data_IF_809831424214
#
_entry.id   IF_809831424214
#
_cell.length_a   1.000
_cell.length_b   1.000
_cell.length_c   1.000
_cell.angle_alpha   90.00
_cell.angle_beta   90.00
_cell.angle_gamma   90.00
#
_symmetry.space_group_name_H-M   'P 1'
#
loop_
_entity.id
_entity.type
_entity.pdbx_description
1 polymer ?
#
# COMPACT_ATOMS: atom_id res chain seq x y z
N UNK A 1 14.52 -9.64 2.75
CA UNK A 1 15.45 -10.37 4.08
C UNK A 1 14.77 -11.76 3.29
N UNK A 2 15.85 -12.88 3.21
CA UNK A 2 15.61 -14.42 3.45
C UNK A 2 14.97 -14.81 4.57
N UNK A 3 13.44 -15.48 4.67
CA UNK A 3 12.96 -16.13 5.97
C UNK A 3 13.43 -17.17 6.16
N UNK A 4 14.79 -17.45 5.82
CA UNK A 4 15.36 -18.82 6.32
C UNK A 4 15.50 -18.85 7.63
N UNK A 5 14.61 -19.93 8.22
CA UNK A 5 15.25 -20.85 9.78
C UNK A 5 16.41 -20.39 10.48
N UNK A 6 17.04 -20.90 9.84
CA UNK A 6 18.75 -20.35 10.32
C UNK A 6 19.08 -18.61 10.50
N UNK A 7 18.67 -17.86 9.50
CA UNK A 7 18.24 -16.70 9.84
C UNK A 7 17.75 -16.24 10.94
N UNK A 8 16.51 -16.93 11.29
CA UNK A 8 15.42 -16.85 12.33
C UNK A 8 16.01 -17.08 13.98
N UNK A 9 16.71 -18.28 13.95
CA UNK A 9 17.73 -18.43 15.09
C UNK A 9 18.88 -17.91 15.39
N UNK A 10 19.56 -17.53 14.12
CA UNK A 10 20.88 -16.67 14.40
C UNK A 10 20.30 -15.47 15.16
N UNK A 11 19.70 -14.46 14.84
CA UNK A 11 18.98 -13.57 15.05
C UNK A 11 17.79 -13.32 16.21
N UNK A 12 17.26 -15.12 16.50
CA UNK A 12 16.69 -14.75 17.47
C UNK A 12 16.43 -13.77 19.19
N UNK A 13 17.54 -13.50 19.61
CA UNK A 13 18.10 -12.90 20.55
C UNK A 13 17.46 -11.24 20.75
N UNK A 14 17.89 -11.02 19.12
CA UNK A 14 17.54 -9.55 19.00
C UNK A 14 16.11 -9.39 18.36
N UNK A 15 15.46 -10.51 17.61
CA UNK A 15 14.02 -10.48 17.61
C UNK A 15 13.07 -10.99 18.61
N UNK A 16 13.42 -11.80 19.65
CA UNK A 16 12.38 -11.69 20.84
C UNK A 16 11.80 -10.69 21.12
N UNK A 17 12.68 -9.52 22.13
CA UNK A 17 11.56 -8.29 22.06
C UNK A 17 10.72 -8.09 21.26
N UNK A 18 11.37 -7.85 20.20
CA UNK A 18 10.51 -7.11 19.32
C UNK A 18 9.34 -7.84 19.24
N UNK A 19 8.99 -9.36 19.18
CA UNK A 19 7.97 -10.26 18.67
C UNK A 19 7.71 -10.67 19.98
N UNK A 20 7.76 -10.26 21.20
CA UNK A 20 6.98 -9.99 22.65
C UNK A 20 6.05 -8.70 22.80
N UNK A 21 6.53 -7.54 22.15
CA UNK A 21 6.28 -6.22 21.83
C UNK A 21 5.22 -6.32 20.95
N UNK A 22 5.15 -6.43 20.23
CA UNK A 22 4.29 -7.08 18.83
C UNK A 22 2.89 -7.76 19.25
N UNK A 23 3.44 -8.88 20.04
CA UNK A 23 2.50 -9.97 20.71
C UNK A 23 1.51 -9.32 21.75
N UNK A 24 2.39 -8.25 22.42
CA UNK A 24 1.56 -7.58 23.67
C UNK A 24 0.42 -6.40 22.56
N UNK A 25 0.73 -5.62 21.94
CA UNK A 25 0.42 -4.89 21.49
C UNK A 25 -0.96 -5.36 20.40
N UNK A 26 -0.41 -6.47 19.90
CA UNK A 26 -1.32 -7.68 19.30
C UNK A 26 -2.63 -7.92 20.01
N UNK A 27 -2.24 -8.56 21.49
CA UNK A 27 -3.43 -8.68 22.69
C UNK A 27 -3.72 -7.84 23.27
N UNK A 28 -3.34 -6.36 23.52
CA UNK A 28 -4.31 -5.35 23.70
C UNK A 28 -5.23 -4.80 22.79
N UNK A 29 -4.61 -5.28 21.36
CA UNK A 29 -5.43 -4.62 20.12
C UNK A 29 -7.11 -5.99 20.24
N UNK A 30 -6.73 -6.83 20.83
CA UNK A 30 -7.78 -7.80 20.75
C UNK A 30 -9.05 -7.67 21.90
N UNK A 31 -8.34 -7.41 23.05
CA UNK A 31 -8.78 -6.93 23.75
C UNK A 31 -9.58 -5.53 23.70
N UNK A 32 -9.37 -4.92 23.10
CA UNK A 32 -9.89 -3.35 23.01
C UNK A 32 -11.11 -3.42 21.66
N UNK A 33 -10.60 -4.44 20.90
CA UNK A 33 -11.59 -5.55 19.58
C UNK A 33 -12.85 -6.00 20.10
N UNK A 34 -12.50 -6.85 21.16
CA UNK A 34 -13.41 -7.41 21.70
C UNK A 34 -15.08 -6.92 21.67
N UNK A 35 -15.48 -5.65 21.69
CA UNK A 35 -16.42 -4.86 21.71
C UNK A 35 -17.06 -4.62 20.37
N UNK A 36 -16.27 -4.73 19.31
CA UNK A 36 -16.60 -4.54 17.78
C UNK A 36 -16.58 -5.90 17.40
N UNK A 37 -16.41 -7.13 17.99
CA UNK A 37 -16.50 -8.33 17.14
C UNK A 37 -18.33 -8.98 16.39
N UNK A 38 -19.13 -8.69 17.68
CA UNK A 38 -20.40 -9.39 17.84
C UNK A 38 -21.00 -7.83 16.42
N UNK A 39 -20.54 -6.50 16.64
CA UNK A 39 -20.97 -5.79 15.12
C UNK A 39 -20.49 -6.29 13.68
N UNK A 40 -19.19 -6.70 14.04
CA UNK A 40 -18.18 -7.21 12.71
C UNK A 40 -18.63 -8.23 12.03
N UNK A 41 -19.74 -9.18 12.96
CA UNK A 41 -19.79 -10.81 12.79
C UNK A 41 -21.29 -10.37 12.22
N UNK A 42 -21.84 -10.41 12.69
CA UNK A 42 -23.68 -9.47 12.20
C UNK A 42 -23.68 -8.54 10.59
N UNK A 43 -22.60 -8.18 10.41
CA UNK A 43 -22.57 -7.50 9.31
C UNK A 43 -21.90 -7.75 8.35
N UNK A 44 -20.96 -9.24 8.39
CA UNK A 44 -20.10 -9.66 7.51
C UNK A 44 -19.02 -9.36 7.00
N UNK A 45 -18.30 -8.50 8.63
CA UNK A 45 -17.42 -7.66 8.32
C UNK A 45 -16.13 -8.61 8.53
N UNK A 46 -14.66 -8.28 7.40
CA UNK A 46 -13.43 -8.60 8.64
C UNK A 46 -13.25 -8.30 10.32
N UNK A 47 -12.64 -8.97 10.89
CA UNK A 47 -12.08 -8.49 12.34
C UNK A 47 -10.96 -7.32 11.88
N UNK A 48 -11.10 -6.55 12.80
CA UNK A 48 -10.66 -5.31 13.08
C UNK A 48 -8.91 -5.14 13.04
N UNK A 49 -8.36 -6.82 13.19
CA UNK A 49 -7.26 -7.13 12.92
C UNK A 49 -6.90 -7.45 11.53
N UNK A 50 -7.86 -8.26 10.90
CA UNK A 50 -7.93 -8.50 9.76
C UNK A 50 -7.50 -6.74 9.35
N UNK A 51 -8.57 -6.20 9.03
CA UNK A 51 -8.87 -5.17 8.56
C UNK A 51 -7.33 -4.39 8.44
N UNK A 52 -6.57 -4.19 9.65
CA UNK A 52 -5.37 -3.74 9.37
C UNK A 52 -4.02 -4.22 8.70
N UNK A 53 -4.42 -6.11 8.72
CA UNK A 53 -3.49 -6.33 7.53
C UNK A 53 -4.08 -5.75 6.05
N UNK A 54 -5.14 -6.15 5.71
CA UNK A 54 -6.42 -5.72 4.43
C UNK A 54 -5.43 -3.90 4.30
N UNK A 55 -5.37 -3.43 5.00
CA UNK A 55 -4.90 -1.87 5.07
C UNK A 55 -3.63 -1.89 4.95
N UNK A 56 -2.65 -2.42 5.65
CA UNK A 56 -1.38 -2.44 5.39
C UNK A 56 -0.64 -2.81 3.88
N UNK A 57 -2.04 -3.96 3.18
CA UNK A 57 -1.47 -4.53 2.04
C UNK A 57 -2.38 -3.58 1.12
N UNK A 58 -3.13 -2.84 1.22
CA UNK A 58 -3.44 -1.29 0.44
C UNK A 58 -2.64 -0.91 0.08
N UNK A 59 -2.13 -0.62 1.36
CA UNK A 59 -1.09 1.14 1.48
C UNK A 59 0.10 0.35 0.51
N UNK A 60 0.85 -0.64 0.11
CA UNK A 60 1.77 -1.06 -0.70
C UNK A 60 0.93 -1.43 -1.70
N UNK A 61 0.32 -1.57 -2.21
CA UNK A 61 -0.26 -1.59 -3.61
C UNK A 61 -0.47 -0.35 -4.04
N UNK A 62 -1.20 0.31 -3.55
CA UNK A 62 -1.37 2.03 -4.07
C UNK A 62 0.33 2.66 -3.59
N UNK A 63 1.14 2.00 -3.40
CA UNK A 63 2.48 2.95 -2.53
C UNK A 63 2.93 3.96 -3.43
N UNK A 64 2.69 3.60 -4.63
CA UNK A 64 3.42 4.10 -5.83
C UNK A 64 2.27 5.71 -6.34
N UNK A 65 1.61 5.15 -6.77
CA UNK A 65 0.36 6.46 -6.70
C UNK A 65 0.41 7.17 -5.62
N UNK A 66 0.63 7.13 -4.17
CA UNK A 66 -0.01 7.72 -3.01
C UNK A 66 1.57 8.77 -3.06
N UNK A 67 3.21 7.78 -3.40
CA UNK A 67 4.12 8.59 -3.48
C UNK A 67 4.13 10.04 -4.55
N UNK A 68 2.95 9.20 -6.07
CA UNK A 68 3.36 10.67 -6.99
C UNK A 68 1.96 11.63 -6.52
N UNK A 69 0.77 11.28 -5.76
CA UNK A 69 -0.19 12.01 -5.45
C UNK A 69 0.52 13.17 -4.32
N UNK A 70 1.33 12.71 -3.34
CA UNK A 70 1.63 13.67 -2.42
C UNK A 70 3.18 14.21 -3.23
N UNK A 71 3.80 14.21 -3.91
CA UNK A 71 4.73 14.64 -4.90
C UNK A 71 4.35 16.40 -5.42
N UNK A 72 2.92 15.55 -6.21
CA UNK A 72 1.95 16.44 -6.82
C UNK A 72 1.77 17.47 -6.17
N UNK A 73 1.22 17.25 -4.68
CA UNK A 73 0.48 17.93 -3.65
C UNK A 73 1.72 18.73 -3.17
N UNK A 74 3.16 18.34 -3.08
CA UNK A 74 3.87 19.32 -2.64
C UNK A 74 4.71 20.52 -3.53
N UNK A 75 4.12 20.12 -4.86
CA UNK A 75 4.39 21.05 -6.01
C UNK A 75 3.75 22.28 -6.07
N UNK A 76 2.21 21.67 -5.70
CA UNK A 76 1.04 22.56 -6.34
C UNK A 76 0.34 23.36 -5.21
N UNK A 77 0.17 22.70 -4.05
CA UNK A 77 -0.34 23.46 -3.08
C UNK A 77 0.20 24.72 -2.62
N UNK A 78 -1.08 25.76 -2.04
CA UNK A 78 -0.31 26.86 -1.09
C UNK A 78 -1.32 26.33 -0.16
N UNK A 79 -1.06 27.05 1.13
CA UNK A 79 0.41 27.29 1.89
C UNK A 79 1.62 25.59 1.17
N UNK A 80 2.55 26.46 1.26
CA UNK A 80 3.65 25.26 1.09
C UNK A 80 3.74 24.39 1.91
N UNK A 81 3.71 23.07 1.64
CA UNK A 81 3.99 21.57 2.82
C UNK A 81 5.31 21.71 3.80
N UNK A 82 4.82 21.47 4.81
CA UNK A 82 6.19 21.56 5.39
C UNK A 82 6.72 20.20 5.99
N UNK A 83 6.96 19.28 5.44
CA UNK A 83 7.50 18.00 5.67
C UNK A 83 7.69 17.79 7.06
N UNK A 84 8.33 18.19 7.78
CA UNK A 84 8.67 18.08 9.10
C UNK A 84 7.50 18.13 9.90
N UNK A 85 6.68 18.61 9.72
CA UNK A 85 5.19 19.42 10.86
C UNK A 85 3.82 19.12 10.24
N UNK A 86 3.95 18.88 9.21
CA UNK A 86 2.53 18.66 7.99
C UNK A 86 2.74 17.28 7.88
N UNK A 87 1.41 16.67 7.85
CA UNK A 87 1.14 14.89 7.58
C UNK A 87 0.18 14.96 6.58
N UNK A 88 -0.59 14.06 5.40
CA UNK A 88 -1.82 13.82 5.10
C UNK A 88 -2.60 12.71 5.44
N UNK A 89 -3.44 12.90 5.86
CA UNK A 89 -4.45 12.42 5.78
C UNK A 89 -5.17 11.69 5.38
N UNK A 90 -5.42 10.50 4.63
CA UNK A 90 -6.57 9.68 3.70
C UNK A 90 -7.47 8.69 4.67
N UNK A 91 -8.81 9.30 4.20
CA UNK A 91 -10.23 9.32 4.90
C UNK A 91 -10.66 8.03 3.79
N UNK A 92 -10.81 6.82 4.30
CA UNK A 92 -10.81 5.17 3.62
C UNK A 92 -12.07 4.91 4.57
N UNK A 93 -12.84 3.88 3.87
CA UNK A 93 -14.08 3.69 3.99
C UNK A 93 -13.56 1.57 3.25
N UNK A 94 -13.90 0.98 4.54
CA UNK A 94 -13.55 -0.25 3.87
C UNK A 94 -14.84 -0.75 2.80
N UNK A 95 -14.51 -1.85 1.81
CA UNK A 95 -15.64 -2.34 0.95
C UNK A 95 -15.62 -3.81 1.18
N UNK A 96 -16.56 -4.00 1.98
CA UNK A 96 -16.98 -5.53 1.86
C UNK A 96 -16.55 -7.00 0.56
N UNK A 97 -17.69 -6.47 -0.41
CA UNK A 97 -17.36 -6.54 -1.38
C UNK A 97 -16.21 -6.84 -2.23
N UNK A 98 -15.26 -6.12 -1.86
CA UNK A 98 -13.74 -6.11 -2.41
C UNK A 98 -13.15 -7.74 -1.92
N UNK A 99 -14.34 -8.57 -1.57
CA UNK A 99 -13.64 -10.27 -1.06
C UNK A 99 -12.49 -10.36 -0.37
N UNK A 100 -11.32 -8.99 0.24
CA UNK A 100 -10.64 -8.67 0.43
C UNK A 100 -9.45 -8.45 -0.92
N UNK A 101 -9.76 -8.20 -1.86
CA UNK A 101 -9.13 -7.70 -2.66
C UNK A 101 -8.06 -6.24 -2.28
N UNK A 102 -6.96 -6.36 -2.13
CA UNK A 102 -5.73 -5.32 -1.88
C UNK A 102 -6.20 -4.49 -2.50
N UNK A 103 -6.59 -3.71 -3.72
CA UNK A 103 -6.74 -3.06 -4.81
C UNK A 103 -7.80 -2.26 -4.58
N UNK A 104 -8.88 -2.85 -4.58
CA UNK A 104 -10.30 -2.56 -4.05
C UNK A 104 -10.78 -2.52 -2.58
N UNK A 105 -9.96 -2.95 -1.85
CA UNK A 105 -10.21 -2.90 -0.23
C UNK A 105 -10.69 -2.08 0.03
N UNK A 106 -10.76 -0.71 0.10
CA UNK A 106 -10.86 0.31 0.73
C UNK A 106 -10.88 1.54 -0.73
N UNK A 107 -12.23 2.20 -0.34
CA UNK A 107 -12.82 3.38 -0.85
C UNK A 107 -12.00 4.45 -0.63
N UNK A 108 -11.43 5.54 -1.47
CA UNK A 108 -10.74 6.93 -0.85
C UNK A 108 -12.20 8.08 -0.94
N UNK A 109 -12.32 8.57 0.03
CA UNK A 109 -13.37 9.66 0.58
C UNK A 109 -12.98 10.62 0.55
N UNK A 110 -11.77 11.20 0.97
CA UNK A 110 -11.04 12.07 0.64
C UNK A 110 -9.26 12.25 1.53
N UNK A 111 -8.91 13.48 1.02
CA UNK A 111 -7.70 13.54 1.83
C UNK A 111 -6.97 15.18 1.72
N UNK A 112 -6.54 14.83 3.10
CA UNK A 112 -5.94 16.34 3.35
C UNK A 112 -4.33 16.31 3.80
N UNK A 113 -3.74 17.52 3.77
CA UNK A 113 -2.79 17.98 4.32
C UNK A 113 -3.08 18.98 5.77
N UNK A 114 -2.42 18.72 6.37
CA UNK A 114 -2.58 19.34 7.42
C UNK A 114 -1.15 19.22 8.49
N UNK A 115 -0.90 20.42 9.43
CA UNK A 115 0.11 20.27 10.72
C UNK A 115 -0.38 19.15 11.48
N UNK A 116 0.30 18.71 12.05
CA UNK A 116 0.10 17.90 12.68
C UNK A 116 -0.60 17.81 14.38
N UNK A 117 -1.36 16.97 14.62
CA UNK A 117 -2.39 16.96 15.74
C UNK A 117 -1.55 17.77 17.18
N UNK A 118 -2.38 19.07 17.65
CA UNK A 118 -1.64 19.52 18.83
C UNK A 118 -3.00 19.15 19.96
N UNK A 119 -3.70 18.21 20.19
CA UNK A 119 -4.57 17.61 20.69
C UNK A 119 -3.74 16.27 21.61
N UNK A 120 -4.08 16.08 22.97
CA UNK A 120 -3.20 15.26 23.79
C UNK A 120 -3.53 13.71 23.14
N UNK A 121 -4.56 13.54 22.82
CA UNK A 121 -5.14 12.27 22.04
C UNK A 121 -3.97 11.68 20.69
N UNK A 122 -3.73 12.08 19.63
CA UNK A 122 -3.24 12.03 18.58
C UNK A 122 -1.59 12.81 18.64
N UNK A 123 -1.53 13.66 18.96
CA UNK A 123 -0.39 14.16 19.08
C UNK A 123 0.76 14.07 19.19
N UNK A 124 0.93 12.99 20.07
CA UNK A 124 1.79 12.01 21.32
C UNK A 124 2.45 10.81 19.65
N UNK A 125 1.68 10.47 19.46
CA UNK A 125 1.46 9.00 18.97
C UNK A 125 1.93 9.80 17.22
N UNK A 126 1.76 10.76 16.77
CA UNK A 126 2.31 11.56 15.44
C UNK A 126 3.71 11.32 15.59
N UNK A 127 4.07 12.69 16.46
CA UNK A 127 5.39 12.62 16.81
C UNK A 127 6.14 11.12 17.34
N UNK A 128 5.64 10.39 17.84
CA UNK A 128 6.82 9.31 18.42
C UNK A 128 6.70 8.72 17.15
N UNK A 129 5.69 8.69 16.27
CA UNK A 129 6.10 8.02 14.38
C UNK A 129 7.36 8.89 14.10
N UNK A 130 7.43 10.13 13.81
CA UNK A 130 8.02 10.20 13.04
C UNK A 130 9.67 10.38 13.52
N UNK A 131 9.79 10.31 15.15
CA UNK A 131 11.14 10.02 15.44
C UNK A 131 11.62 8.38 14.56
N UNK A 132 10.81 7.79 14.19
CA UNK A 132 10.94 6.73 14.09
C UNK A 132 11.71 6.71 12.25
N UNK A 133 11.36 7.81 11.70
CA UNK A 133 11.27 8.04 10.67
C UNK A 133 12.88 9.09 9.98
N UNK A 134 13.44 9.30 11.37
CA UNK A 134 14.16 10.42 10.98
C UNK A 134 15.66 9.75 10.57
N UNK A 135 16.37 8.84 11.43
CA UNK A 135 17.60 8.25 10.51
C UNK A 135 17.36 7.62 9.13
N UNK A 136 16.35 7.23 8.41
CA UNK A 136 16.14 6.74 7.27
C UNK A 136 15.80 7.70 6.34
N UNK A 137 15.40 9.36 6.91
CA UNK A 137 15.19 10.33 6.16
C UNK A 137 16.59 10.77 5.82
N UNK A 138 17.35 10.41 6.91
CA UNK A 138 18.87 11.33 6.84
C UNK A 138 19.58 10.29 5.91
N UNK A 139 19.33 8.88 6.21
CA UNK A 139 20.02 7.95 5.07
C UNK A 139 19.62 8.61 3.73
N UNK A 140 18.79 8.50 3.22
CA UNK A 140 17.77 8.84 1.98
C UNK A 140 18.54 10.10 0.96
N UNK A 141 18.68 11.09 2.24
CA UNK A 141 19.00 12.69 2.10
C UNK A 141 20.09 12.23 1.33
N UNK A 142 21.32 11.30 2.07
CA UNK A 142 22.62 11.45 1.32
C UNK A 142 22.76 10.50 0.18
N UNK A 143 21.84 9.33 -0.25
CA UNK A 143 22.23 8.31 -0.92
C UNK A 143 21.57 8.85 -2.33
N UNK A 144 20.51 9.18 -2.49
CA UNK A 144 19.36 9.77 -3.45
C UNK A 144 19.20 11.15 -3.80
N UNK A 145 20.00 11.83 -4.80
CA UNK A 145 19.70 13.21 -5.37
C UNK A 145 18.09 13.61 -5.81
N UNK A 146 17.36 12.57 -6.03
CA UNK A 146 15.86 12.99 -6.44
C UNK A 146 14.74 13.07 -5.10
N UNK A 147 15.62 12.50 -3.75
CA UNK A 147 14.69 12.69 -2.76
C UNK A 147 14.60 14.07 -2.26
N UNK A 148 13.25 13.77 -2.15
CA UNK A 148 12.32 15.23 -1.51
C UNK A 148 12.46 15.16 -0.09
N UNK A 149 11.70 13.93 0.39
CA UNK A 149 11.64 13.77 1.95
C UNK A 149 10.77 12.74 2.33
N UNK A 150 10.83 12.73 3.71
CA UNK A 150 10.31 11.49 4.54
C UNK A 150 8.77 12.20 4.72
N UNK A 151 7.64 11.55 4.74
CA UNK A 151 6.06 12.53 4.64
C UNK A 151 5.26 11.25 5.24
N UNK A 152 4.75 11.88 6.48
CA UNK A 152 4.02 11.06 7.39
C UNK A 152 2.86 10.99 6.70
N UNK A 153 1.83 9.43 6.65
CA UNK A 153 0.73 9.62 6.14
C UNK A 153 0.02 8.45 7.33
N UNK A 154 -0.86 9.10 6.99
CA UNK A 154 -2.63 8.66 8.22
C UNK A 154 -3.39 8.11 6.92
N UNK A 155 -3.87 6.76 7.27
CA UNK A 155 -5.28 6.76 6.76
C UNK A 155 -6.01 6.44 8.23
N UNK A 156 -7.46 7.40 8.05
CA UNK A 156 -8.29 6.84 8.92
C UNK A 156 -9.10 5.95 8.16
N UNK A 157 -9.73 4.92 8.67
CA UNK A 157 -10.63 4.06 8.35
C UNK A 157 -11.75 3.58 9.12
N UNK A 158 -13.09 3.21 8.39
CA UNK A 158 -14.56 3.36 9.09
C UNK A 158 -14.45 4.20 10.61
N UNK A 159 -14.17 5.70 10.36
CA UNK A 159 -14.22 6.61 11.64
C UNK A 159 -13.68 6.21 12.41
N UNK A 160 -12.66 5.30 12.81
CA UNK A 160 -12.68 5.00 14.27
C UNK A 160 -11.14 4.21 14.41
N UNK A 161 -10.39 3.36 12.82
CA UNK A 161 -9.40 3.48 13.09
C UNK A 161 -8.26 4.02 12.63
N UNK A 162 -6.71 4.62 13.15
CA UNK A 162 -5.97 4.89 12.14
C UNK A 162 -4.68 4.12 11.84
N UNK A 163 -4.17 4.02 10.77
CA UNK A 163 -2.79 3.32 10.26
C UNK A 163 -2.10 4.42 9.84
N UNK A 164 -0.68 4.02 10.22
CA UNK A 164 0.03 5.18 9.99
C UNK A 164 1.49 4.69 9.37
N UNK A 165 1.72 5.33 8.41
CA UNK A 165 3.08 4.85 7.85
C UNK A 165 4.12 6.20 7.16
N UNK A 166 5.19 5.95 6.47
CA UNK A 166 5.95 6.66 6.27
C UNK A 166 5.83 6.36 4.76
N UNK A 167 5.78 7.70 3.94
CA UNK A 167 5.84 7.72 2.43
C UNK A 167 7.39 8.74 1.89
N UNK A 168 7.98 7.91 1.74
CA UNK A 168 9.56 8.40 0.77
C UNK A 168 9.12 8.90 -0.29
N UNK A 169 9.54 10.49 -0.13
CA UNK A 169 9.33 11.08 -1.52
C UNK A 169 10.00 11.31 -2.63
N UNK A 170 10.11 11.08 -3.65
CA UNK A 170 11.12 11.47 -4.84
C UNK A 170 10.88 11.98 -6.03
N UNK A 171 11.50 13.06 -6.14
CA UNK A 171 11.35 13.88 -7.86
C UNK A 171 11.28 13.18 -9.02
N UNK A 172 12.67 12.24 -9.12
CA UNK A 172 12.75 11.58 -10.42
C UNK A 172 12.44 9.91 -10.58
N UNK A 173 11.35 9.74 -9.44
CA UNK A 173 10.63 8.31 -9.12
C UNK A 173 9.58 8.34 -10.37
N UNK A 174 8.67 8.95 -10.50
CA UNK A 174 7.55 9.28 -11.47
C UNK A 174 7.51 9.08 -12.85
N UNK A 175 7.60 8.58 -13.27
CA UNK A 175 7.17 8.19 -14.77
C UNK A 175 5.53 8.80 -15.06
N UNK A 176 5.12 10.15 -15.13
CA UNK A 176 3.42 10.64 -14.68
C UNK A 176 2.53 9.59 -15.52
N UNK A 177 1.48 9.56 -14.84
CA UNK A 177 0.16 9.43 -15.81
C UNK A 177 -0.32 11.14 -16.31
N UNK A 178 -0.32 11.30 -16.86
CA UNK A 178 -1.33 12.59 -17.15
C UNK A 178 -3.08 12.34 -16.81
N UNK A 179 -3.13 12.78 -15.87
CA UNK A 179 -4.53 13.17 -15.42
C UNK A 179 -5.71 12.34 -16.51
N UNK A 180 -6.54 11.50 -15.77
CA UNK A 180 -7.86 11.27 -16.25
C UNK A 180 -8.35 12.57 -17.14
N UNK A 181 -8.27 12.17 -18.47
CA UNK A 181 -9.02 13.17 -19.71
C UNK A 181 -10.65 13.45 -18.66
N UNK A 182 -11.29 12.36 -18.04
CA UNK A 182 -12.79 12.37 -17.97
C UNK A 182 -12.94 13.41 -16.62
N UNK A 183 -12.01 13.99 -15.65
CA UNK A 183 -12.23 14.83 -14.30
C UNK A 183 -12.32 16.19 -15.00
N UNK A 184 -13.41 17.30 -14.77
CA UNK A 184 -13.59 18.38 -14.30
C UNK A 184 -13.47 18.73 -13.44
N UNK A 185 -11.75 19.16 -13.21
CA UNK A 185 -11.52 19.78 -11.79
C UNK A 185 -11.47 20.94 -11.74
N UNK A 186 -12.69 21.49 -10.87
CA UNK A 186 -12.77 23.05 -10.45
C UNK A 186 -11.55 23.37 -9.91
N UNK A 187 -11.18 22.76 -8.98
CA UNK A 187 -9.74 23.31 -7.95
C UNK A 187 -8.86 22.26 -8.11
N UNK A 188 -7.66 23.17 -8.72
CA UNK A 188 -5.99 22.26 -9.06
C UNK A 188 -5.52 21.73 -7.67
N UNK A 189 -6.21 22.60 -6.49
CA UNK A 189 -5.55 22.22 -4.95
C UNK A 189 -5.65 20.67 -4.80
N UNK A 190 -6.95 20.41 -5.00
CA UNK A 190 -7.86 19.10 -4.79
C UNK A 190 -7.01 18.11 -5.98
N UNK A 191 -7.02 18.27 -6.86
CA UNK A 191 -5.98 17.25 -8.13
C UNK A 191 -5.35 15.95 -7.78
N UNK A 192 -4.55 16.84 -6.64
CA UNK A 192 -3.40 15.42 -6.55
C UNK A 192 -4.45 14.30 -5.81
N UNK A 193 -5.14 14.14 -5.25
CA UNK A 193 -5.97 13.10 -4.43
C UNK A 193 -7.12 12.54 -5.44
N UNK A 194 -7.51 13.56 -6.29
CA UNK A 194 -8.66 13.02 -6.91
C UNK A 194 -7.68 11.80 -8.20
N UNK A 195 -6.88 12.34 -8.99
CA UNK A 195 -6.36 11.02 -9.49
C UNK A 195 -5.90 9.40 -8.77
N UNK A 196 -5.41 9.90 -7.14
CA UNK A 196 -5.09 8.07 -6.49
C UNK A 196 -6.81 8.09 -6.39
N UNK A 197 -7.54 8.99 -6.16
CA UNK A 197 -8.98 8.24 -6.24
C UNK A 197 -9.45 7.64 -7.03
N UNK A 198 -9.27 8.09 -8.46
CA UNK A 198 -9.81 7.54 -9.79
C UNK A 198 -9.31 6.19 -9.52
N UNK A 199 -7.75 6.14 -9.44
CA UNK A 199 -7.35 4.94 -9.67
C UNK A 199 -7.34 3.52 -8.46
N UNK A 200 -7.68 4.05 -7.09
CA UNK A 200 -8.34 3.56 -6.42
C UNK A 200 -9.29 2.67 -6.28
N UNK A 201 -10.73 3.45 -6.59
CA UNK A 201 -11.84 3.36 -7.11
C UNK A 201 -11.89 2.33 -8.49
N UNK A 202 -11.01 2.23 -9.27
CA UNK A 202 -11.36 1.32 -10.44
C UNK A 202 -10.01 -0.08 -10.03
N UNK A 203 -9.56 -0.02 -8.66
CA UNK A 203 -8.51 -1.25 -8.45
C UNK A 203 -7.17 -1.49 -9.40
N UNK A 204 -7.41 -0.24 -10.24
CA UNK A 204 -5.58 0.10 -11.22
C UNK A 204 -4.64 -0.07 -10.08
N UNK A 205 -3.59 -0.38 -10.60
CA UNK A 205 -2.36 -0.07 -9.56
C UNK A 205 -1.47 -0.74 -10.15
N UNK A 206 0.16 -0.01 -10.11
CA UNK A 206 1.23 0.31 -10.85
C UNK A 206 2.43 -0.63 -9.92
N UNK A 207 2.73 -1.57 -11.04
CA UNK A 207 3.75 -2.02 -10.51
C UNK A 207 5.43 -1.94 -11.02
N UNK A 208 6.67 -1.61 -10.81
CA UNK A 208 7.78 -1.61 -11.25
C UNK A 208 8.12 -3.08 -11.50
N UNK A 209 8.68 -2.75 -13.27
CA UNK A 209 8.96 -3.69 -13.89
C UNK A 209 10.01 -3.78 -14.55
N UNK A 210 11.04 -4.78 -14.49
CA UNK A 210 12.54 -4.52 -15.31
C UNK A 210 13.70 -5.02 -14.22
N UNK A 211 14.69 -5.40 -14.72
CA UNK A 211 15.54 -5.88 -14.01
C UNK A 211 16.62 -4.76 -13.85
N UNK A 212 16.82 -3.98 -14.60
CA UNK A 212 18.03 -2.92 -14.64
C UNK A 212 17.50 -1.47 -14.67
N UNK A 213 16.29 -1.45 -15.76
CA UNK A 213 15.59 -0.20 -15.64
C UNK A 213 14.16 -0.69 -15.33
N UNK A 214 13.81 0.03 -14.04
CA UNK A 214 12.25 -0.18 -13.63
C UNK A 214 11.37 0.24 -13.88
N UNK A 215 10.18 0.48 -14.73
CA UNK A 215 9.51 1.01 -15.21
C UNK A 215 7.67 0.63 -14.45
N UNK A 216 7.32 1.85 -14.24
CA UNK A 216 5.84 1.53 -14.00
C UNK A 216 4.66 0.98 -14.78
N UNK A 217 4.07 -0.34 -14.82
CA UNK A 217 3.01 -0.32 -15.54
C UNK A 217 1.93 -0.99 -14.66
N UNK A 218 0.91 -0.30 -15.53
CA UNK A 218 -0.68 -0.53 -14.77
C UNK A 218 -0.83 -1.75 -15.18
N UNK A 219 -1.69 -2.06 -13.76
CA UNK A 219 -2.35 -3.58 -13.96
C UNK A 219 -3.77 -3.52 -12.68
N UNK A 220 -4.40 -4.52 -12.89
CA UNK A 220 -5.33 -5.16 -11.48
C UNK A 220 -4.89 -5.77 -11.43
N UNK A 221 -5.34 -5.88 -9.94
CA UNK A 221 -5.29 -7.61 -9.07
C UNK A 221 -7.00 -8.48 -9.49
N UNK A 222 -6.34 -9.59 -9.71
CA UNK A 222 -7.65 -10.49 -10.45
C UNK A 222 -7.05 -11.89 -9.48
N UNK A 223 -8.31 -12.26 -8.89
CA UNK A 223 -7.97 -13.86 -7.97
C UNK A 223 -8.36 -14.75 -8.64
N UNK A 224 -7.43 -15.39 -8.57
CA UNK A 224 -6.82 -16.85 -9.08
C UNK A 224 -6.90 -18.16 -7.81
N UNK A 225 -7.50 -18.73 -7.56
CA UNK A 225 -8.03 -19.54 -6.48
C UNK A 225 -8.07 -19.05 -5.09
N UNK A 226 -7.36 -18.86 -4.46
CA UNK A 226 -6.84 -18.41 -2.87
C UNK A 226 -6.19 -17.40 -2.85
N UNK A 227 -5.73 -16.66 -4.00
CA UNK A 227 -3.93 -15.82 -4.19
C UNK A 227 -5.14 -14.36 -5.22
N UNK A 228 -4.65 -13.23 -4.66
CA UNK A 228 -4.65 -12.37 -5.55
C UNK A 228 -3.42 -12.04 -6.46
N UNK A 229 -3.90 -11.88 -7.61
CA UNK A 229 -2.31 -11.46 -8.71
C UNK A 229 -2.38 -10.55 -9.62
N UNK A 230 -1.38 -9.93 -9.77
CA UNK A 230 -1.49 -8.85 -10.83
C UNK A 230 -1.35 -9.12 -12.03
N UNK A 231 -2.43 -8.76 -12.61
CA UNK A 231 -2.14 -8.62 -14.01
C UNK A 231 -1.70 -7.24 -14.48
N UNK A 232 -0.52 -7.11 -15.85
CA UNK A 232 -0.74 -6.10 -16.22
C UNK A 232 -1.81 -6.13 -17.47
N UNK A 233 -1.71 -4.87 -17.32
CA UNK A 233 -2.51 -4.68 -18.17
C UNK A 233 -2.61 -3.52 -19.61
N UNK A 234 -3.22 -3.17 -20.68
CA UNK A 234 -2.96 -2.50 -21.64
C UNK A 234 -3.80 -1.23 -21.66
N UNK A 235 -3.24 0.20 -21.75
CA UNK A 235 -4.33 1.02 -22.70
C UNK A 235 -5.67 0.62 -22.91
N UNK A 236 -5.51 0.02 -23.55
CA UNK A 236 -6.71 -0.87 -24.62
C UNK A 236 -7.68 -1.30 -23.98
N UNK A 237 -6.85 -2.68 -22.90
CA UNK A 237 -7.53 -3.40 -21.99
C UNK A 237 -8.31 -2.59 -21.04
N UNK A 238 -7.47 -0.98 -20.35
CA UNK A 238 -8.08 -0.48 -19.12
C UNK A 238 -9.15 0.10 -19.74
N UNK A 239 -9.52 1.07 -21.42
CA UNK A 239 -10.09 1.32 -21.93
C UNK A 239 -11.59 0.65 -22.04
N UNK A 240 -11.53 -0.86 -22.27
CA UNK A 240 -12.17 -1.98 -22.68
C UNK A 240 -12.89 -2.03 -21.37
N UNK A 241 -12.27 -1.47 -20.23
CA UNK A 241 -12.82 -1.74 -18.62
C UNK A 241 -13.53 -0.80 -18.43
N UNK A 242 -13.79 0.60 -19.01
CA UNK A 242 -14.14 2.11 -18.59
C UNK A 242 -13.22 2.17 -17.97
N UNK A 243 -12.21 2.48 -17.82
CA UNK A 243 -11.01 3.07 -17.36
C UNK A 243 -9.89 3.95 -18.65
N UNK A 244 -10.20 4.85 -18.71
CA UNK A 244 -9.32 6.06 -19.61
C UNK A 244 -8.93 6.79 -19.00
N UNK A 245 -7.12 6.83 -19.15
CA UNK A 245 -6.67 7.70 -18.82
C UNK A 245 -5.28 7.86 -19.33
N UNK A 246 -4.42 8.97 -19.46
CA UNK A 246 -3.01 8.88 -20.39
C UNK A 246 -2.40 8.77 -19.33
N UNK A 247 -0.98 8.01 -20.00
CA UNK A 247 0.37 7.62 -19.79
C UNK A 247 1.86 8.30 -20.05
N UNK A 248 2.25 9.06 -20.05
CA UNK A 248 3.37 9.68 -20.53
C UNK A 248 4.50 8.45 -19.77
N UNK A 249 4.86 7.82 -20.14
CA UNK A 249 5.99 7.03 -19.87
C UNK A 249 7.08 7.36 -20.65
N UNK A 250 8.00 7.79 -20.22
CA UNK A 250 9.35 8.13 -20.51
C UNK A 250 9.87 7.14 -21.93
N UNK A 251 10.05 8.15 -23.01
CA UNK A 251 10.83 7.91 -24.16
C UNK A 251 11.54 6.90 -24.60
N UNK A 252 11.75 6.02 -23.50
CA UNK A 252 12.55 4.55 -23.77
C UNK A 252 11.72 3.37 -23.05
N UNK A 253 10.34 3.97 -22.34
CA UNK A 253 9.68 2.82 -21.71
C UNK A 253 8.10 2.99 -22.44
N UNK A 254 8.51 2.75 -23.79
CA UNK A 254 7.54 2.41 -25.04
C UNK A 254 7.37 1.04 -25.17
N UNK A 255 6.25 0.74 -24.49
CA UNK A 255 5.62 -0.86 -24.25
C UNK A 255 5.49 -1.49 -25.59
N UNK A 256 5.84 -0.97 -26.94
CA UNK A 256 5.94 -2.00 -27.91
C UNK A 256 7.24 -2.20 -27.86
N UNK A 257 8.42 -1.46 -27.81
CA UNK A 257 9.65 -1.72 -27.64
C UNK A 257 9.85 -2.60 -26.39
N UNK A 258 9.21 -2.73 -25.36
CA UNK A 258 9.64 -3.19 -24.27
C UNK A 258 9.66 -5.38 -24.54
N UNK A 259 8.15 -5.17 -25.50
CA UNK A 259 7.18 -6.31 -25.48
C UNK A 259 8.51 -7.16 -26.90
N UNK A 260 9.09 -6.37 -27.66
CA UNK A 260 10.01 -6.84 -28.64
C UNK A 260 11.62 -7.33 -28.00
N UNK A 261 11.81 -6.84 -26.66
CA UNK A 261 13.11 -7.12 -26.30
C UNK A 261 13.21 -8.03 -25.20
N UNK A 262 11.87 -8.45 -24.47
CA UNK A 262 12.30 -9.25 -23.35
C UNK A 262 10.78 -10.22 -23.15
N UNK A 263 10.70 -11.31 -24.54
CA UNK A 263 9.79 -11.92 -24.47
C UNK A 263 9.10 -12.79 -23.39
N UNK A 264 10.47 -13.06 -22.43
CA UNK A 264 10.15 -14.05 -21.24
C UNK A 264 9.50 -13.33 -19.94
N UNK A 265 8.87 -12.07 -20.51
CA UNK A 265 8.07 -11.51 -19.19
C UNK A 265 6.50 -11.51 -19.65
N UNK A 266 6.54 -12.44 -20.22
CA UNK A 266 5.09 -12.89 -20.52
C UNK A 266 4.24 -13.94 -19.62
N UNK A 267 5.63 -14.77 -18.72
CA UNK A 267 5.42 -15.73 -17.95
C UNK A 267 5.38 -15.30 -16.63
N UNK A 268 5.87 -14.46 -16.24
CA UNK A 268 5.92 -13.80 -14.83
C UNK A 268 4.89 -13.58 -14.10
N UNK A 269 4.42 -14.42 -13.85
CA UNK A 269 3.13 -14.70 -12.45
C UNK A 269 4.06 -14.59 -11.06
N UNK A 270 3.93 -13.02 -11.02
CA UNK A 270 4.64 -12.98 -9.17
C UNK A 270 3.52 -13.31 -8.29
N UNK A 271 3.73 -14.18 -7.59
CA UNK A 271 2.61 -14.86 -6.20
C UNK A 271 2.85 -13.81 -5.29
N UNK A 272 1.62 -13.05 -4.66
CA UNK A 272 0.97 -12.49 -3.34
C UNK A 272 0.57 -13.73 -2.61
N UNK A 273 1.09 -14.69 -1.87
CA UNK A 273 1.06 -16.11 -0.82
C UNK A 273 0.26 -14.96 0.43
N UNK A 274 -1.31 -14.58 0.12
CA UNK A 274 -2.18 -13.91 1.29
C UNK A 274 -2.55 -15.14 2.16
N UNK A 275 -2.07 -16.34 2.79
CA UNK A 275 -2.92 -17.10 3.41
C UNK A 275 -1.80 -17.77 4.46
N UNK A 276 -0.79 -17.09 5.09
CA UNK A 276 0.00 -17.77 6.10
C UNK A 276 -0.24 -17.52 7.33
N UNK A 277 -1.51 -16.77 7.84
CA UNK A 277 -2.05 -17.07 9.54
C UNK A 277 -3.09 -17.46 9.55
N UNK A 278 -2.92 -18.85 9.69
CA UNK A 278 -4.11 -19.51 10.39
C UNK A 278 -3.61 -20.08 11.71
N UNK A 279 -4.01 -19.98 13.09
CA UNK A 279 -4.08 -20.34 14.31
C UNK A 279 -3.98 -21.99 14.43
N UNK A 280 -3.51 -22.35 15.50
CA UNK A 280 -2.43 -23.85 15.46
C UNK A 280 -2.88 -24.99 14.77
N UNK A 281 -2.05 -25.68 13.97
CA UNK A 281 -2.45 -27.10 14.17
C UNK A 281 -2.24 -28.05 15.22
N UNK A 282 -3.26 -28.18 16.18
CA UNK A 282 -3.06 -29.10 17.29
C UNK A 282 -3.39 -30.34 16.46
N UNK A 283 -2.51 -31.56 17.30
CA UNK A 283 -2.90 -32.89 16.80
C UNK A 283 -3.16 -33.27 15.29
N UNK A 284 -2.44 -33.90 14.17
CA UNK A 284 -2.87 -35.24 14.07
C UNK A 284 -1.20 -35.86 13.80
N UNK A 285 -0.92 -36.90 14.22
CA UNK A 285 0.31 -37.72 14.27
C UNK A 285 0.27 -38.42 12.69
N UNK A 286 1.47 -38.25 11.88
CA UNK A 286 1.52 -39.15 10.68
C UNK A 286 0.87 -40.50 10.70
N UNK A 287 -0.21 -41.34 10.59
CA UNK A 287 -0.60 -42.51 9.49
C UNK A 287 0.11 -42.51 8.18
N UNK A 288 0.68 -43.49 7.83
CA UNK A 288 0.82 -43.88 6.45
C UNK A 288 2.28 -43.30 5.50
N UNK A 289 3.04 -43.86 6.00
CA UNK A 289 4.19 -44.35 5.48
C UNK A 289 3.45 -45.54 4.17
N UNK A 290 3.95 -45.71 3.16
CA UNK A 290 3.77 -46.64 2.01
C UNK A 290 3.05 -46.29 0.86
N UNK A 291 4.34 -45.83 -0.45
CA UNK A 291 4.34 -46.93 -1.16
C UNK A 291 3.25 -46.86 -3.06
N UNK A 292 3.89 -45.87 -3.91
CA UNK A 292 3.45 -46.40 -4.94
C UNK A 292 4.65 -45.70 -5.75
N UNK A 293 5.63 -47.07 -6.54
CA UNK A 293 5.26 -47.80 -7.95
C UNK A 293 3.73 -47.49 -8.54
#
# INVERSE_FOLDING_TARGET
>A
MSRNKEHQVKYWKEHKPHCKQRQLCHQQTKELNAHYDSYNKEHGLPSIMERRQIIEDWCEVHRHMIEQALVHAIYTRRPKVDLQRDFALFLLTYQPESNCNPSTAFKLHGAEIGPDPRDSVYGPAHRSFRETMVAQDALMRREDAGYIGAFLTVYQYDGQSTWMTCTYLNAYTHDIPKFPRTMPVERYEEEWYQVLKFFTDKGVMFRAVGPTVQYWLPGTMERSRNRFLWRKRTMEELKGMGIEFTCTLRRGADVRRIELRAPWLMGAVIFLDLQKQRVPRTKFAKLLQKTVD
#
